data_IF_250704713732
#
_entry.id   IF_250704713732
#
_cell.length_a   1.000
_cell.length_b   1.000
_cell.length_c   1.000
_cell.angle_alpha   90.00
_cell.angle_beta   90.00
_cell.angle_gamma   90.00
#
_symmetry.space_group_name_H-M   'P 1'
#
loop_
_entity.id
_entity.type
_entity.pdbx_description
1 polymer ?
#
# COMPACT_ATOMS: atom_id res chain seq x y z
N UNK A 1 6.56 7.16 -26.48
CA UNK A 1 7.75 6.64 -25.90
C UNK A 1 7.34 5.56 -24.87
N UNK A 2 7.66 4.49 -25.47
CA UNK A 2 7.29 3.14 -24.31
C UNK A 2 8.74 2.86 -23.81
N UNK A 3 9.17 3.31 -22.62
CA UNK A 3 10.49 3.15 -21.97
C UNK A 3 10.72 2.42 -21.00
N UNK A 4 9.60 1.52 -20.36
CA UNK A 4 9.48 0.43 -20.09
C UNK A 4 8.41 -0.77 -20.37
N UNK A 5 9.11 -1.70 -20.19
CA UNK A 5 9.10 -3.26 -20.43
C UNK A 5 7.22 -3.55 -19.34
N UNK A 6 6.13 -3.98 -19.72
CA UNK A 6 5.60 -4.63 -18.58
C UNK A 6 6.44 -5.43 -17.42
N UNK A 7 5.82 -4.76 -16.69
CA UNK A 7 6.35 -6.08 -15.21
C UNK A 7 6.01 -7.28 -15.35
N UNK A 8 6.15 -8.64 -14.82
CA UNK A 8 6.20 -9.62 -14.32
C UNK A 8 4.90 -9.70 -13.65
N UNK A 9 5.14 -9.53 -12.12
CA UNK A 9 4.00 -9.55 -11.25
C UNK A 9 4.38 -8.28 -10.55
N UNK A 10 3.23 -7.40 -10.23
CA UNK A 10 3.53 -6.05 -9.35
C UNK A 10 2.20 -6.67 -8.23
N UNK A 11 3.18 -6.47 -6.81
CA UNK A 11 2.96 -6.62 -5.32
C UNK A 11 2.61 -5.22 -5.06
N UNK A 12 1.47 -5.20 -4.95
CA UNK A 12 0.95 -3.63 -4.03
C UNK A 12 0.27 -3.90 -2.71
N UNK A 13 0.56 -2.72 -2.24
CA UNK A 13 -0.37 -2.26 -1.05
C UNK A 13 -1.45 -1.68 -1.03
N UNK A 14 -2.39 -1.04 -0.33
CA UNK A 14 -3.60 -0.15 -0.25
C UNK A 14 -4.00 0.20 -1.14
N UNK A 15 -3.23 0.78 -2.58
CA UNK A 15 -3.12 2.31 -3.05
C UNK A 15 -4.27 2.31 -4.48
N UNK A 16 -5.53 2.44 -4.42
CA UNK A 16 -5.78 2.52 -6.10
C UNK A 16 -5.62 2.89 -6.74
N UNK A 17 -4.91 4.07 -7.00
CA UNK A 17 -4.16 5.31 -7.87
C UNK A 17 -3.15 4.22 -8.32
N UNK A 18 -1.96 3.45 -8.14
CA UNK A 18 -1.47 2.64 -8.55
C UNK A 18 -2.03 1.50 -9.20
N UNK A 19 -3.18 1.15 -8.73
CA UNK A 19 -3.88 -0.07 -9.85
C UNK A 19 -4.20 0.75 -10.63
N UNK A 20 -5.18 2.27 -10.57
CA UNK A 20 -5.59 2.68 -12.11
C UNK A 20 -4.61 2.62 -12.91
N UNK A 21 -3.37 3.29 -12.27
CA UNK A 21 -2.06 3.68 -13.53
C UNK A 21 -1.78 2.41 -13.80
N UNK A 22 -1.38 0.95 -13.49
CA UNK A 22 -1.15 0.14 -13.93
C UNK A 22 -2.00 -0.51 -14.50
N UNK A 23 -3.21 -0.84 -14.92
CA UNK A 23 -4.44 -0.72 -15.66
C UNK A 23 -4.82 -0.03 -16.86
N UNK A 24 -4.14 1.14 -16.76
CA UNK A 24 -4.23 1.98 -17.83
C UNK A 24 -3.08 1.92 -18.84
N UNK A 25 -2.01 1.39 -18.60
CA UNK A 25 -0.57 1.57 -19.08
C UNK A 25 -0.22 -0.20 -19.18
N UNK A 26 -0.24 -0.89 -18.26
CA UNK A 26 -0.19 -2.17 -18.46
C UNK A 26 -1.39 -3.41 -17.86
N UNK A 27 -2.37 -3.52 -18.64
CA UNK A 27 -3.83 -4.18 -18.71
C UNK A 27 -3.60 -5.46 -18.03
N UNK A 28 -2.49 -6.34 -18.81
CA UNK A 28 -2.40 -7.67 -18.74
C UNK A 28 -1.17 -7.80 -17.36
N UNK A 29 -0.75 -6.92 -16.82
CA UNK A 29 -0.05 -7.63 -15.88
C UNK A 29 -0.45 -8.35 -14.42
N UNK A 30 0.07 -9.38 -13.98
CA UNK A 30 -0.35 -9.46 -12.60
C UNK A 30 -0.72 -9.07 -11.77
N UNK A 31 -1.71 -8.99 -10.82
CA UNK A 31 -1.60 -7.85 -9.41
C UNK A 31 -1.61 -8.77 -8.10
N UNK A 32 -0.76 -8.42 -7.57
CA UNK A 32 -0.66 -9.45 -5.82
C UNK A 32 -0.88 -8.38 -5.13
N UNK A 33 -2.04 -8.34 -4.16
CA UNK A 33 -1.92 -7.84 -3.15
C UNK A 33 -0.86 -8.53 -2.07
N UNK A 34 0.02 -7.13 -1.12
CA UNK A 34 1.06 -7.35 0.17
C UNK A 34 0.09 -8.33 0.97
N UNK A 35 0.35 -9.35 1.43
CA UNK A 35 -0.07 -10.53 2.01
C UNK A 35 -0.40 -10.10 3.74
N UNK A 36 1.26 -9.30 4.09
CA UNK A 36 1.94 -8.34 5.22
C UNK A 36 0.50 -7.61 5.19
N UNK A 37 0.44 -6.94 4.51
CA UNK A 37 -0.89 -5.77 4.20
C UNK A 37 -2.41 -6.08 4.71
N UNK A 38 -2.89 -7.20 4.43
CA UNK A 38 -3.61 -7.97 4.53
C UNK A 38 -4.04 -8.39 6.18
N UNK A 39 -2.79 -9.22 6.66
CA UNK A 39 -2.53 -9.76 7.78
C UNK A 39 -2.69 -7.61 8.62
N UNK A 40 -2.27 -6.87 8.13
CA UNK A 40 -2.35 -6.06 9.12
C UNK A 40 -3.40 -5.35 8.87
N UNK A 41 -4.80 -5.14 8.38
CA UNK A 41 -5.69 -4.84 7.70
C UNK A 41 -6.59 -5.81 9.18
N UNK A 42 -6.44 -6.97 8.88
CA UNK A 42 -6.91 -7.66 9.76
C UNK A 42 -6.86 -6.97 11.17
N UNK A 43 -5.48 -7.48 11.32
CA UNK A 43 -5.28 -7.39 13.33
C UNK A 43 -5.19 -5.59 13.48
N UNK A 44 -5.37 -4.69 12.74
CA UNK A 44 -5.95 -3.50 13.00
C UNK A 44 -7.29 -3.43 13.38
N UNK A 45 -8.00 -4.19 13.10
CA UNK A 45 -9.49 -4.41 12.91
C UNK A 45 -9.56 -5.48 14.33
N UNK A 46 -9.13 -6.71 14.98
CA UNK A 46 -9.18 -7.59 15.78
C UNK A 46 -8.53 -7.30 16.89
N UNK A 47 -7.39 -6.24 17.06
CA UNK A 47 -6.27 -6.15 17.74
C UNK A 47 -5.45 -7.18 17.52
N UNK A 48 -4.33 -7.40 18.47
CA UNK A 48 -3.33 -8.30 18.50
C UNK A 48 -3.37 -9.56 19.82
N UNK A 49 -4.66 -9.20 20.55
CA UNK A 49 -5.25 -10.37 21.73
C UNK A 49 -6.56 -9.90 21.57
N UNK A 50 -7.19 -10.19 20.89
CA UNK A 50 -8.98 -10.45 20.70
C UNK A 50 -9.64 -10.75 22.01
N UNK A 51 -10.41 -10.68 23.09
CA UNK A 51 -11.41 -11.10 23.74
C UNK A 51 -12.86 -11.48 23.83
N UNK A 52 -13.12 -11.41 21.87
CA UNK A 52 -14.61 -12.36 21.43
C UNK A 52 -13.69 -12.86 20.18
N UNK A 53 -14.70 -14.56 20.59
CA UNK A 53 -14.14 -15.55 19.79
C UNK A 53 -14.00 -15.01 18.22
N UNK A 54 -15.12 -14.49 17.50
CA UNK A 54 -15.34 -13.60 16.52
C UNK A 54 -14.03 -13.09 16.05
N UNK A 55 -13.08 -11.94 16.69
CA UNK A 55 -12.18 -11.41 16.63
C UNK A 55 -10.94 -12.50 16.81
N UNK A 56 -10.92 -13.26 17.88
CA UNK A 56 -10.35 -14.40 17.85
C UNK A 56 -9.60 -15.25 16.87
N UNK A 57 -10.84 -16.09 16.03
CA UNK A 57 -10.99 -16.77 14.52
C UNK A 57 -10.29 -15.86 13.76
N UNK A 58 -10.93 -14.78 13.78
CA UNK A 58 -10.60 -13.50 12.67
C UNK A 58 -8.81 -13.32 12.34
N UNK A 59 -8.37 -13.18 13.78
CA UNK A 59 -6.97 -13.28 14.01
C UNK A 59 -5.82 -14.12 13.94
N UNK A 60 -6.30 -15.59 13.82
CA UNK A 60 -5.90 -16.78 13.89
C UNK A 60 -5.87 -16.79 11.98
N UNK A 61 -6.70 -16.63 11.17
CA UNK A 61 -6.87 -16.14 9.71
C UNK A 61 -5.67 -15.08 9.33
N UNK A 62 -5.25 -14.02 10.15
CA UNK A 62 -4.39 -12.88 9.74
C UNK A 62 -3.34 -13.65 10.06
N UNK A 63 -2.98 -14.74 11.02
CA UNK A 63 -1.72 -15.43 11.30
C UNK A 63 -1.52 -15.83 9.96
N UNK A 64 -2.45 -16.92 9.85
CA UNK A 64 -2.42 -17.72 8.59
C UNK A 64 -2.16 -17.22 7.22
N UNK A 65 -2.15 -16.06 6.87
CA UNK A 65 -2.59 -15.58 5.99
C UNK A 65 -1.05 -15.29 5.24
N UNK A 66 -0.10 -14.75 6.49
CA UNK A 66 1.12 -14.85 6.37
C UNK A 66 1.87 -15.92 6.62
N UNK A 67 1.53 -17.14 5.96
CA UNK A 67 2.30 -17.97 6.50
C UNK A 67 1.37 -19.10 5.05
N UNK A 68 1.36 -18.36 3.60
CA UNK A 68 0.96 -18.47 2.83
C UNK A 68 1.95 -18.83 1.95
N UNK A 69 2.50 -20.15 1.32
CA UNK A 69 3.93 -20.12 0.47
C UNK A 69 3.05 -21.12 -0.88
N UNK A 70 2.13 -21.55 -0.75
CA UNK A 70 1.81 -23.06 -1.85
C UNK A 70 0.30 -22.52 -2.28
N UNK A 71 0.05 -23.87 -3.12
CA UNK A 71 -1.40 -23.72 -3.31
C UNK A 71 -2.15 -24.22 -2.32
N UNK A 72 -2.21 -25.50 -1.27
CA UNK A 72 -2.33 -25.82 -0.32
C UNK A 72 -2.52 -25.17 1.00
N UNK A 73 -1.80 -24.07 1.58
CA UNK A 73 -1.73 -23.15 2.19
C UNK A 73 -2.56 -22.43 1.69
N UNK A 74 -2.93 -21.74 0.86
CA UNK A 74 -3.87 -20.89 -0.16
C UNK A 74 -5.49 -21.42 0.06
N UNK A 75 -5.29 -22.52 -0.43
CA UNK A 75 -6.62 -23.25 -0.33
C UNK A 75 -7.33 -23.44 1.21
N UNK A 76 -6.56 -23.99 2.26
CA UNK A 76 -6.80 -23.81 3.98
C UNK A 76 -6.97 -22.41 4.09
N UNK A 77 -6.15 -21.36 3.78
CA UNK A 77 -6.81 -19.94 4.22
C UNK A 77 -7.84 -19.32 3.48
N UNK A 78 -8.08 -20.26 2.16
CA UNK A 78 -9.92 -20.08 2.19
C UNK A 78 -11.22 -21.00 2.26
N UNK A 79 -10.61 -21.88 2.95
CA UNK A 79 -11.62 -22.70 3.71
C UNK A 79 -12.20 -22.20 4.79
N UNK A 80 -10.50 -21.96 5.81
CA UNK A 80 -10.60 -20.80 6.94
C UNK A 80 -11.25 -20.02 6.81
N UNK A 81 -11.28 -19.03 5.72
CA UNK A 81 -12.12 -17.74 5.93
C UNK A 81 -13.43 -18.21 5.72
N UNK A 82 -14.09 -19.09 4.80
CA UNK A 82 -15.63 -19.39 4.26
C UNK A 82 -16.18 -20.25 5.70
N UNK A 83 -15.30 -20.83 6.22
CA UNK A 83 -15.93 -21.54 7.94
C UNK A 83 -16.36 -20.67 8.90
N UNK A 84 -15.68 -19.36 8.78
CA UNK A 84 -15.44 -18.20 9.83
C UNK A 84 -16.48 -17.41 9.27
N UNK A 85 -16.96 -16.90 8.16
CA UNK A 85 -18.13 -16.56 7.75
C UNK A 85 -19.75 -16.98 7.78
N UNK A 86 -19.47 -17.96 7.70
CA UNK A 86 -20.51 -19.24 7.97
C UNK A 86 -20.61 -19.40 9.74
N UNK A 87 -19.81 -19.47 10.27
CA UNK A 87 -19.86 -19.28 11.44
C UNK A 87 -20.67 -17.98 12.46
N UNK A 88 -20.30 -16.89 11.63
CA UNK A 88 -21.01 -15.94 12.26
C UNK A 88 -21.33 -14.73 11.48
N UNK A 89 -21.77 -15.74 10.68
CA UNK A 89 -23.13 -15.04 9.08
C UNK A 89 -23.95 -13.86 10.07
N UNK A 90 -24.86 -14.24 11.43
CA UNK A 90 -25.81 -13.86 11.54
C UNK A 90 -25.38 -12.29 12.32
N UNK A 91 -23.89 -12.37 12.92
CA UNK A 91 -23.68 -11.21 13.62
C UNK A 91 -22.94 -10.14 12.18
N UNK A 92 -22.61 -11.06 11.11
CA UNK A 92 -22.12 -9.91 10.27
C UNK A 92 -23.05 -9.43 9.06
N UNK A 93 -24.16 -9.95 9.46
CA UNK A 93 -25.56 -9.71 9.03
C UNK A 93 -26.63 -8.57 9.60
N UNK A 94 -26.46 -8.42 10.54
CA UNK A 94 -26.58 -7.81 11.81
C UNK A 94 -26.72 -6.25 11.17
N UNK A 95 -27.65 -5.45 11.52
CA UNK A 95 -27.34 -4.33 10.90
C UNK A 95 -28.30 -3.12 12.09
N UNK A 96 -27.41 -2.11 12.42
CA UNK A 96 -28.45 -0.74 13.64
C UNK A 96 -28.61 0.14 12.57
N UNK A 97 -29.96 0.95 13.09
CA UNK A 97 -30.01 2.28 11.87
C UNK A 97 -29.46 3.37 12.78
N UNK A 98 -28.78 3.90 12.01
CA UNK A 98 -27.96 5.53 12.83
C UNK A 98 -28.84 6.57 12.42
N UNK A 99 -28.23 7.72 13.32
CA UNK A 99 -29.09 9.05 14.10
C UNK A 99 -29.39 9.45 12.74
N UNK A 100 -29.18 9.20 11.31
CA UNK A 100 -30.14 9.82 10.11
C UNK A 100 -30.93 8.56 9.53
N UNK A 101 -31.24 7.38 9.97
CA UNK A 101 -32.30 6.82 9.63
C UNK A 101 -31.76 5.87 8.47
N UNK A 102 -29.96 5.48 8.41
CA UNK A 102 -29.68 4.95 7.29
C UNK A 102 -29.44 3.87 8.46
N UNK A 103 -29.78 2.37 7.51
CA UNK A 103 -29.05 1.09 7.95
C UNK A 103 -27.36 0.83 8.15
N UNK A 104 -26.93 0.23 8.73
CA UNK A 104 -25.07 0.26 9.00
C UNK A 104 -24.66 -0.75 9.55
N UNK A 105 -24.10 -1.94 9.02
CA UNK A 105 -23.90 -2.86 10.18
C UNK A 105 -23.38 -2.70 11.17
N UNK A 106 -24.11 -3.75 12.13
CA UNK A 106 -23.73 -3.81 13.42
C UNK A 106 -21.93 -3.53 13.92
N UNK A 107 -21.47 -4.18 13.33
CA UNK A 107 -20.15 -4.86 12.89
C UNK A 107 -19.24 -3.99 12.14
N UNK A 108 -18.78 -2.51 11.95
CA UNK A 108 -18.71 -2.32 10.28
C UNK A 108 -17.44 -2.55 10.25
N UNK A 109 -16.43 -2.31 11.43
CA UNK A 109 -14.82 -2.71 10.70
C UNK A 109 -14.78 -4.49 10.45
N UNK A 110 -15.11 -4.81 11.19
CA UNK A 110 -15.44 -6.26 10.41
C UNK A 110 -15.94 -6.90 9.59
N UNK A 111 -17.04 -6.42 9.22
CA UNK A 111 -17.60 -6.14 7.58
C UNK A 111 -16.51 -5.77 6.47
N UNK A 112 -15.76 -4.75 6.74
CA UNK A 112 -15.32 -3.69 5.47
C UNK A 112 -14.27 -4.58 5.87
N UNK A 113 -13.09 -5.68 6.76
CA UNK A 113 -12.60 -6.21 6.68
C UNK A 113 -12.46 -7.75 5.75
N UNK A 114 -13.85 -8.62 6.33
CA UNK A 114 -15.11 -9.56 5.04
C UNK A 114 -14.81 -8.80 3.71
N UNK A 115 -15.17 -7.86 3.37
CA UNK A 115 -15.31 -7.19 2.14
C UNK A 115 -14.11 -6.77 1.21
N UNK A 116 -13.02 -6.46 2.03
CA UNK A 116 -11.64 -6.23 1.60
C UNK A 116 -11.22 -7.54 0.75
N UNK A 117 -11.28 -8.81 1.64
CA UNK A 117 -10.79 -10.64 1.69
C UNK A 117 -11.69 -10.54 -0.03
N UNK A 118 -13.20 -10.68 0.12
CA UNK A 118 -14.23 -10.94 -1.28
C UNK A 118 -13.78 -10.30 -2.22
N UNK A 119 -13.33 -9.08 -2.03
CA UNK A 119 -12.93 -8.47 -3.54
C UNK A 119 -11.10 -8.95 -3.84
N UNK A 120 -10.36 -9.28 -3.27
CA UNK A 120 -8.89 -9.49 -3.42
C UNK A 120 -9.49 -11.10 -4.12
N UNK A 121 -10.03 -12.03 -3.38
CA UNK A 121 -10.34 -13.06 -3.99
C UNK A 121 -11.34 -12.98 -5.46
N UNK A 122 -11.85 -12.24 -5.11
CA UNK A 122 -13.10 -12.12 -6.86
C UNK A 122 -12.39 -11.52 -7.90
N UNK A 123 -11.10 -10.69 -7.22
CA UNK A 123 -10.37 -10.07 -8.16
C UNK A 123 -8.97 -10.60 -8.65
N UNK A 124 -8.85 -12.08 -7.88
CA UNK A 124 -7.82 -12.49 -8.32
C UNK A 124 -6.69 -12.50 -7.59
N UNK A 125 -6.31 -11.25 -6.94
CA UNK A 125 -5.46 -10.55 -6.70
C UNK A 125 -4.85 -11.06 -5.18
N UNK A 126 -5.60 -11.56 -4.36
CA UNK A 126 -4.92 -12.42 -3.07
C UNK A 126 -3.97 -13.76 -3.44
N UNK A 127 -3.84 -14.34 -4.32
CA UNK A 127 -2.53 -15.07 -4.19
C UNK A 127 -2.07 -15.24 -5.47
N UNK A 128 -1.97 -14.41 -6.69
CA UNK A 128 -1.37 -14.07 -8.13
C UNK A 128 0.16 -14.13 -7.65
N UNK A 129 0.79 -14.40 -6.91
CA UNK A 129 1.46 -14.78 -6.96
C UNK A 129 2.30 -16.31 -6.83
N UNK A 130 1.40 -17.00 -6.44
CA UNK A 130 1.71 -18.63 -6.63
C UNK A 130 1.75 -19.14 -8.44
N UNK A 131 0.92 -18.32 -8.98
CA UNK A 131 0.74 -18.46 -11.00
C UNK A 131 2.06 -18.39 -11.36
N UNK A 132 2.77 -17.22 -10.82
CA UNK A 132 4.31 -16.55 -11.25
C UNK A 132 5.56 -16.90 -10.43
N UNK A 133 6.41 -17.84 -11.10
CA UNK A 133 7.67 -18.21 -10.65
C UNK A 133 8.44 -16.87 -10.15
N UNK A 134 8.65 -17.25 -8.71
CA UNK A 134 10.00 -16.49 -8.42
C UNK A 134 9.47 -15.31 -7.91
N UNK A 135 7.58 -15.09 -7.77
CA UNK A 135 7.43 -13.77 -6.81
C UNK A 135 7.12 -13.79 -5.81
N UNK A 136 7.41 -12.61 -5.13
CA UNK A 136 7.17 -12.76 -3.57
C UNK A 136 5.61 -12.11 -2.82
N UNK A 137 5.27 -12.94 -2.16
CA UNK A 137 3.90 -12.70 -1.49
C UNK A 137 3.83 -10.94 -0.98
N UNK A 138 5.12 -10.47 -0.99
CA UNK A 138 5.18 -9.56 0.29
C UNK A 138 6.41 -7.90 -1.01
N UNK A 139 5.72 -6.99 -0.32
CA UNK A 139 6.93 -5.88 -0.94
C UNK A 139 7.60 -5.44 -0.12
N UNK A 140 8.41 -6.52 0.87
CA UNK A 140 8.85 -6.27 1.91
C UNK A 140 10.69 -6.00 1.55
N UNK A 141 10.50 -6.04 0.03
CA UNK A 141 11.64 -6.01 -0.59
C UNK A 141 11.94 -4.49 -0.96
N UNK A 142 11.02 -3.71 -1.50
CA UNK A 142 10.16 -2.55 -1.55
C UNK A 142 10.55 -1.62 -0.51
N UNK A 143 9.58 -2.08 0.62
CA UNK A 143 9.70 -1.13 1.82
C UNK A 143 11.28 -1.08 2.45
N UNK A 144 12.04 -2.20 2.38
CA UNK A 144 13.28 -2.34 2.66
C UNK A 144 14.06 -1.18 2.28
N UNK A 145 14.14 -1.11 0.75
CA UNK A 145 14.55 0.10 0.10
C UNK A 145 14.00 1.53 0.28
N UNK A 146 12.78 1.81 0.54
CA UNK A 146 11.93 2.80 0.75
C UNK A 146 12.58 3.42 2.21
N UNK A 147 12.83 2.52 3.12
CA UNK A 147 13.11 2.70 4.48
C UNK A 147 14.27 3.76 4.54
N UNK A 148 15.50 3.00 3.86
CA UNK A 148 16.88 3.46 3.33
C UNK A 148 16.99 4.44 2.49
N UNK A 149 15.92 5.09 1.91
CA UNK A 149 16.09 6.55 1.62
C UNK A 149 15.30 7.12 2.26
N UNK A 150 14.80 7.16 2.93
CA UNK A 150 13.41 7.86 3.97
C UNK A 150 14.90 7.88 5.58
N UNK A 151 15.78 7.06 5.73
CA UNK A 151 16.74 7.09 6.79
C UNK A 151 17.61 8.43 6.41
N UNK A 152 18.19 8.37 4.94
CA UNK A 152 19.01 9.53 4.77
C UNK A 152 18.22 11.19 5.04
N UNK A 153 17.09 11.22 4.84
CA UNK A 153 17.02 12.89 4.90
C UNK A 153 16.85 12.93 6.72
N UNK A 154 16.37 11.90 7.41
CA UNK A 154 16.07 11.80 8.69
C UNK A 154 17.33 12.09 9.50
N UNK A 155 18.41 11.55 9.33
CA UNK A 155 19.50 11.74 9.99
C UNK A 155 20.10 12.85 9.56
N UNK A 156 19.91 13.85 8.32
CA UNK A 156 20.50 14.73 8.30
C UNK A 156 19.25 15.74 8.10
N UNK A 157 18.62 16.02 8.98
CA UNK A 157 17.59 17.19 8.99
C UNK A 157 18.20 18.93 8.65
N UNK A 158 19.55 18.89 8.98
CA UNK A 158 19.89 20.38 8.15
C UNK A 158 19.92 20.57 7.02
N UNK A 159 19.41 19.33 6.22
CA UNK A 159 19.68 19.83 4.89
C UNK A 159 18.52 20.82 4.23
N UNK A 160 18.58 21.63 3.27
CA UNK A 160 17.56 22.31 2.07
C UNK A 160 16.55 21.14 1.51
N UNK A 161 15.76 21.50 1.83
CA UNK A 161 14.54 20.68 0.76
C UNK A 161 15.45 20.18 -1.40
N UNK A 162 15.92 20.89 -1.39
CA UNK A 162 16.52 20.60 -2.56
C UNK A 162 17.97 19.84 -2.41
N UNK A 163 18.45 20.37 -1.21
CA UNK A 163 19.95 18.99 -1.27
C UNK A 163 19.02 17.70 -1.14
N UNK A 164 18.26 17.35 -0.32
CA UNK A 164 17.47 16.39 0.25
C UNK A 164 17.36 15.56 -1.09
N UNK A 165 16.34 16.35 -2.17
CA UNK A 165 15.63 15.60 -3.20
C UNK A 165 16.73 15.18 -3.95
N UNK A 166 17.91 16.35 -3.85
CA UNK A 166 19.30 15.35 -5.03
C UNK A 166 19.79 14.34 -4.18
N UNK A 167 19.92 14.14 -3.04
CA UNK A 167 20.65 13.41 -2.31
C UNK A 167 19.54 11.79 -2.49
N UNK A 168 18.52 11.74 -2.50
CA UNK A 168 17.56 11.05 -2.76
C UNK A 168 17.50 10.44 -4.28
N UNK A 169 17.66 10.97 -5.04
CA UNK A 169 17.60 11.00 -6.82
C UNK A 169 18.89 10.41 -7.03
N UNK A 170 20.11 10.80 -6.23
CA UNK A 170 21.41 9.74 -6.49
C UNK A 170 21.48 8.83 -5.75
N UNK A 171 20.67 8.65 -4.68
CA UNK A 171 20.69 6.99 -4.46
C UNK A 171 20.15 6.03 -4.95
N UNK A 172 18.76 6.85 -5.41
CA UNK A 172 17.93 5.77 -6.35
C UNK A 172 18.74 5.28 -7.18
N UNK A 173 19.47 6.30 -7.97
CA UNK A 173 20.27 6.38 -9.13
C UNK A 173 21.47 5.17 -9.07
N UNK A 174 22.14 5.43 -7.95
CA UNK A 174 23.24 4.34 -7.73
C UNK A 174 22.73 3.30 -7.43
N UNK A 175 21.54 2.66 -6.86
CA UNK A 175 21.00 1.60 -6.37
C UNK A 175 20.16 0.85 -7.26
N UNK A 176 20.21 1.47 -8.72
CA UNK A 176 19.39 1.10 -10.17
C UNK A 176 20.25 -0.32 -10.45
N UNK A 177 19.52 -0.69 -10.94
CA UNK A 177 20.23 -2.58 -11.85
C UNK A 177 21.37 -1.56 -12.82
N UNK A 178 21.31 -0.64 -13.82
CA UNK A 178 22.18 0.16 -14.46
C UNK A 178 22.87 1.48 -14.59
N UNK A 179 23.03 1.71 -12.90
CA UNK A 179 23.58 2.93 -12.58
C UNK A 179 24.51 3.55 -13.61
N UNK A 180 24.62 4.70 -14.09
CA UNK A 180 25.47 6.10 -14.97
C UNK A 180 26.36 6.51 -14.22
N UNK A 181 27.31 6.71 -15.39
CA UNK A 181 28.74 6.94 -14.44
C UNK A 181 28.41 8.43 -13.16
N UNK A 182 29.49 8.58 -12.44
CA UNK A 182 29.17 9.95 -11.47
C UNK A 182 29.66 11.17 -12.23
N UNK A 183 29.92 10.54 -13.49
CA UNK A 183 30.39 11.78 -14.56
C UNK A 183 28.91 12.38 -15.31
N UNK A 184 28.17 11.18 -15.32
CA UNK A 184 27.22 11.11 -15.99
C UNK A 184 26.19 12.11 -15.18
N UNK A 185 26.21 11.57 -13.65
CA UNK A 185 25.22 11.83 -12.79
C UNK A 185 25.16 13.46 -12.31
N UNK A 186 26.92 13.88 -12.23
CA UNK A 186 27.12 14.98 -12.09
C UNK A 186 26.53 16.34 -13.11
N UNK A 187 26.64 15.80 -14.55
CA UNK A 187 26.35 16.68 -15.92
C UNK A 187 24.52 16.45 -15.70
N UNK A 188 23.74 15.56 -14.84
CA UNK A 188 22.62 15.49 -14.91
C UNK A 188 21.67 15.87 -13.70
N UNK A 189 23.14 16.11 -13.08
CA UNK A 189 21.73 16.43 -11.65
C UNK A 189 21.29 17.40 -11.46
N UNK A 190 19.96 17.25 -10.93
CA UNK A 190 18.97 18.55 -10.68
C UNK A 190 19.64 19.68 -10.04
N UNK A 191 19.00 20.57 -10.40
CA UNK A 191 19.96 22.10 -10.12
C UNK A 191 19.07 22.45 -8.82
N UNK A 192 19.78 23.39 -7.75
CA UNK A 192 18.58 23.74 -7.09
C UNK A 192 17.03 24.75 -7.48
N UNK A 193 17.71 25.30 -8.21
CA UNK A 193 16.37 26.35 -9.20
C UNK A 193 15.21 24.85 -9.88
N UNK A 194 15.92 24.21 -10.68
CA UNK A 194 14.83 23.06 -10.86
C UNK A 194 14.39 22.51 -9.92
N UNK A 195 14.55 22.11 -8.82
CA UNK A 195 13.79 21.69 -7.96
C UNK A 195 12.60 22.76 -7.41
N UNK A 196 13.27 23.95 -7.12
CA UNK A 196 12.55 25.04 -6.78
C UNK A 196 11.09 25.16 -7.71
N UNK A 197 11.01 25.27 -8.87
CA UNK A 197 10.59 25.38 -9.60
C UNK A 197 9.62 24.40 -9.89
N UNK A 198 9.67 22.93 -9.84
CA UNK A 198 8.87 22.17 -9.63
C UNK A 198 8.10 22.34 -8.60
N UNK A 199 8.71 22.54 -7.10
CA UNK A 199 7.47 23.03 -6.14
C UNK A 199 6.46 24.22 -6.11
N UNK A 200 6.99 25.20 -7.13
CA UNK A 200 6.49 26.21 -6.82
C UNK A 200 5.02 25.70 -8.56
N UNK A 201 5.49 25.01 -9.39
CA UNK A 201 4.44 24.54 -10.27
C UNK A 201 3.52 23.78 -9.35
N UNK A 202 3.60 22.62 -8.76
CA UNK A 202 2.92 21.21 -8.25
C UNK A 202 1.64 22.29 -6.92
N UNK A 203 2.45 23.49 -6.08
CA UNK A 203 2.16 24.18 -5.70
C UNK A 203 0.65 25.04 -6.51
N UNK A 204 1.19 25.89 -7.04
CA UNK A 204 0.40 26.68 -8.32
C UNK A 204 -0.63 25.75 -8.67
N UNK A 205 -0.81 24.59 -9.32
CA UNK A 205 -1.66 23.74 -9.74
C UNK A 205 -2.11 22.68 -8.70
N UNK A 206 -2.39 22.96 -7.08
CA UNK A 206 -2.99 22.28 -6.35
C UNK A 206 -4.70 22.46 -5.96
N UNK A 207 -5.49 21.38 -6.07
CA UNK A 207 -6.94 21.27 -5.99
C UNK A 207 -7.24 22.33 -4.96
N UNK A 208 -8.25 22.63 -5.15
CA UNK A 208 -8.48 24.27 -4.49
C UNK A 208 -9.11 23.29 -3.16
N UNK A 209 -9.83 22.63 -2.93
CA UNK A 209 -10.58 21.85 -1.77
C UNK A 209 -9.47 21.61 -0.66
N UNK A 210 -7.98 21.88 -1.19
CA UNK A 210 -6.96 21.11 0.48
C UNK A 210 -6.20 22.80 0.98
N UNK A 211 -6.56 23.13 1.34
CA UNK A 211 -6.19 24.78 1.50
C UNK A 211 -5.86 24.56 2.83
N UNK A 212 -4.45 23.33 3.60
CA UNK A 212 -3.87 23.62 4.78
C UNK A 212 -2.50 24.18 4.23
N UNK A 213 -1.56 25.52 4.29
CA UNK A 213 -0.76 26.19 3.99
C UNK A 213 0.43 25.38 4.42
N UNK A 214 0.80 24.62 5.49
CA UNK A 214 1.63 23.41 5.99
C UNK A 214 2.02 22.01 5.15
N UNK A 215 0.80 21.94 4.29
CA UNK A 215 1.00 20.40 3.74
C UNK A 215 1.77 20.39 2.67
N UNK A 216 2.79 19.47 1.77
CA UNK A 216 3.26 19.70 0.60
C UNK A 216 2.26 19.18 -0.60
N UNK A 217 2.40 19.57 -1.50
CA UNK A 217 1.59 19.43 -3.24
C UNK A 217 1.58 17.82 -2.75
N UNK A 218 0.13 17.33 -2.84
CA UNK A 218 -0.27 15.57 -3.15
C UNK A 218 -0.16 15.47 -5.15
N UNK A 219 0.39 16.21 -5.59
CA UNK A 219 0.17 15.60 -6.87
C UNK A 219 1.05 14.50 -7.23
N UNK A 220 1.98 14.18 -6.48
CA UNK A 220 2.95 13.32 -6.43
C UNK A 220 2.92 12.15 -5.44
N UNK A 221 2.40 10.90 -5.49
CA UNK A 221 2.32 10.10 -4.04
C UNK A 221 2.87 10.86 -2.64
N UNK A 222 2.20 11.67 -2.02
CA UNK A 222 2.54 11.29 -0.47
C UNK A 222 2.61 9.99 -0.26
N UNK A 223 3.95 9.00 0.02
CA UNK A 223 3.48 7.97 0.91
C UNK A 223 3.06 8.59 2.59
N UNK A 224 2.02 7.61 2.60
CA UNK A 224 1.30 7.82 3.74
C UNK A 224 1.55 9.40 4.64
N UNK A 225 0.80 10.35 4.20
CA UNK A 225 0.02 11.11 5.28
C UNK A 225 0.18 10.66 7.03
N UNK A 226 1.29 10.89 7.30
CA UNK A 226 1.32 10.44 9.16
C UNK A 226 0.15 10.91 10.16
N UNK A 227 -0.34 11.97 9.79
CA UNK A 227 -1.24 12.82 10.48
C UNK A 227 -2.29 12.06 10.20
N UNK A 228 -3.27 11.08 8.95
CA UNK A 228 -4.37 10.78 9.01
C UNK A 228 -4.51 9.43 10.19
N UNK A 229 -3.58 9.36 11.20
CA UNK A 229 -3.47 8.23 12.44
C UNK A 229 -4.08 9.36 13.74
N UNK A 230 -4.09 10.67 13.73
CA UNK A 230 -4.39 11.34 14.85
C UNK A 230 -5.49 12.59 14.22
N UNK A 231 -6.40 12.59 14.29
CA UNK A 231 -7.34 13.04 14.49
C UNK A 231 -8.98 12.50 15.04
N UNK A 232 -9.14 13.32 16.43
CA UNK A 232 -9.99 12.76 17.40
C UNK A 232 -11.55 12.75 17.54
#
# INVERSE_FOLDING_TARGET
MARLAPPDPVVRDGDGGLLKALRERWPDTPVQRCLFHVCLAITKTTGTKPSTDICQQLRDLAVQISEVHDDESAIRWLDGRQDWCHRWQEYLDETVTDAKGRKRPALPRIVAVRRMADRLIASGTLFAFLDQEGAPATNNRIESANGRIRQMPRDHRGMSKARMVKAICWWCHQHGEHPESDAWLAAHALTEQQVDDWYRDAWQHRPQDLRDPDSLPLRYGIGIDWNAFHDH
#
